data_IF_108370476592
#
_entry.id   IF_108370476592
#
_cell.length_a   1.000
_cell.length_b   1.000
_cell.length_c   1.000
_cell.angle_alpha   90.00
_cell.angle_beta   90.00
_cell.angle_gamma   90.00
#
_symmetry.space_group_name_H-M   'P 1'
#
loop_
_entity.id
_entity.type
_entity.pdbx_description
1 polymer ?
#
# COMPACT_ATOMS: atom_id res chain seq x y z
N UNK A 1 -20.21 -9.56 12.56
CA UNK A 1 -19.04 -9.97 11.97
C UNK A 1 -18.96 -8.34 11.94
N UNK A 2 -19.19 -8.12 10.63
CA UNK A 2 -19.04 -6.56 10.11
C UNK A 2 -18.88 -5.61 10.77
N UNK A 3 -20.25 -5.48 11.76
CA UNK A 3 -20.22 -4.11 12.83
C UNK A 3 -19.00 -4.35 13.49
N UNK A 4 -18.71 -5.27 14.19
CA UNK A 4 -17.70 -5.26 15.03
C UNK A 4 -16.03 -4.92 14.26
N UNK A 5 -16.01 -5.79 12.81
CA UNK A 5 -15.04 -5.32 11.79
C UNK A 5 -14.96 -3.32 11.45
N UNK A 6 -16.28 -2.64 11.43
CA UNK A 6 -16.36 -1.42 11.55
C UNK A 6 -15.80 -0.60 12.60
N UNK A 7 -15.98 -1.36 13.62
CA UNK A 7 -15.49 -0.55 15.08
C UNK A 7 -14.10 -0.63 15.40
N UNK A 8 -13.27 -1.63 14.54
CA UNK A 8 -12.23 -2.41 14.61
C UNK A 8 -11.06 -1.30 13.97
N UNK A 9 -11.30 -0.61 12.67
CA UNK A 9 -10.75 0.20 12.15
C UNK A 9 -9.72 1.09 12.47
N UNK A 10 -10.12 2.10 13.68
CA UNK A 10 -8.87 2.55 14.17
C UNK A 10 -7.62 2.09 14.90
N UNK A 11 -7.77 0.95 15.78
CA UNK A 11 -7.19 0.30 16.16
C UNK A 11 -6.20 -0.69 15.20
N UNK A 12 -6.71 -0.46 13.97
CA UNK A 12 -6.40 -2.10 12.52
C UNK A 12 -4.81 -0.77 11.90
N UNK A 13 -5.92 0.58 12.13
CA UNK A 13 -5.18 1.27 11.45
C UNK A 13 -3.61 1.61 12.31
N UNK A 14 -3.87 1.76 13.45
CA UNK A 14 -2.60 2.22 14.52
C UNK A 14 -1.69 0.96 14.64
N UNK A 15 -2.05 -0.51 14.85
CA UNK A 15 -1.52 -1.24 14.11
C UNK A 15 -0.75 -1.47 12.93
N UNK A 16 -1.26 -1.69 11.87
CA UNK A 16 -0.97 -0.94 10.64
C UNK A 16 0.39 0.02 10.37
N UNK A 17 -0.06 0.87 10.83
CA UNK A 17 1.29 1.93 11.26
C UNK A 17 2.32 1.60 12.23
N UNK A 18 2.10 0.61 12.81
CA UNK A 18 3.14 0.51 14.29
C UNK A 18 4.40 -0.25 13.02
N UNK A 19 3.79 -0.88 12.27
CA UNK A 19 5.22 -2.13 11.73
C UNK A 19 5.88 -0.60 10.49
N UNK A 20 5.31 -0.05 10.42
CA UNK A 20 6.16 0.92 9.02
C UNK A 20 7.10 2.07 10.24
N UNK A 21 6.44 2.69 11.34
CA UNK A 21 6.82 3.79 11.75
C UNK A 21 7.09 3.04 13.25
N UNK A 22 8.23 3.35 13.18
CA UNK A 22 8.76 3.16 15.12
C UNK A 22 9.53 4.77 15.48
N UNK A 23 9.36 5.46 16.48
CA UNK A 23 10.01 6.62 17.06
C UNK A 23 10.07 7.66 15.88
N UNK A 24 9.31 7.90 15.28
CA UNK A 24 9.14 8.53 13.78
C UNK A 24 10.27 8.30 12.92
N UNK A 25 10.70 7.01 12.52
CA UNK A 25 11.67 6.25 11.98
C UNK A 25 10.93 5.27 11.36
N UNK A 26 11.58 5.23 9.70
CA UNK A 26 11.19 3.99 8.89
C UNK A 26 11.32 2.91 9.18
N UNK A 27 10.85 1.68 9.46
CA UNK A 27 11.14 0.48 9.93
C UNK A 27 11.88 -0.26 8.76
N UNK A 28 13.13 -1.03 9.13
CA UNK A 28 14.18 -1.44 7.93
C UNK A 28 13.39 -2.24 7.37
N UNK A 29 11.96 -2.94 7.10
CA UNK A 29 11.09 -3.85 6.39
C UNK A 29 10.64 -2.91 4.53
N UNK A 30 11.05 -1.33 5.36
CA UNK A 30 10.86 -0.67 3.92
C UNK A 30 12.25 -0.24 3.62
N UNK A 31 13.19 0.46 4.55
CA UNK A 31 14.56 1.16 4.10
C UNK A 31 15.99 -0.06 3.51
N UNK A 32 15.26 -1.39 3.75
CA UNK A 32 16.26 -2.11 3.80
C UNK A 32 16.38 -3.27 2.43
N UNK A 33 14.72 -3.44 1.86
CA UNK A 33 14.54 -3.88 0.74
C UNK A 33 14.13 -3.26 -0.31
N UNK A 34 14.04 -1.70 -0.37
CA UNK A 34 13.48 -0.78 -1.03
C UNK A 34 14.27 0.77 -1.29
N UNK A 35 15.14 0.67 -3.08
CA UNK A 35 15.97 1.69 -3.15
C UNK A 35 14.84 2.97 -3.44
N UNK A 36 14.19 4.07 -3.07
CA UNK A 36 13.29 4.59 -3.77
C UNK A 36 13.86 5.79 -4.81
N UNK A 37 14.92 5.81 -4.78
CA UNK A 37 16.35 6.53 -5.89
C UNK A 37 15.98 5.59 -7.06
N UNK A 38 16.07 4.44 -7.08
CA UNK A 38 15.75 3.61 -8.64
C UNK A 38 14.72 3.83 -9.22
N UNK A 39 13.09 4.13 -8.05
CA UNK A 39 11.71 3.80 -8.60
C UNK A 39 11.57 5.06 -9.28
N UNK A 40 11.00 5.38 -10.23
CA UNK A 40 10.64 6.39 -11.26
C UNK A 40 8.89 6.59 -11.65
N UNK A 41 8.19 5.06 -11.18
CA UNK A 41 6.98 4.98 -11.19
C UNK A 41 6.32 3.85 -10.18
N UNK A 42 5.22 3.97 -10.12
CA UNK A 42 4.86 2.53 -9.06
C UNK A 42 3.11 2.37 -9.58
N UNK A 43 3.18 0.85 -9.83
CA UNK A 43 2.13 0.00 -10.63
C UNK A 43 1.43 -0.63 -9.23
N UNK A 44 0.22 -0.44 -8.69
CA UNK A 44 -0.64 -0.74 -7.67
C UNK A 44 -1.82 -1.83 -8.53
N UNK A 45 -1.67 -3.11 -8.35
CA UNK A 45 -2.20 -4.06 -8.62
C UNK A 45 -3.51 -4.67 -7.88
N UNK A 46 -4.65 -4.54 -7.94
CA UNK A 46 -5.93 -5.03 -6.77
C UNK A 46 -7.53 -5.04 -7.73
N UNK A 47 -7.80 -6.46 -7.24
CA UNK A 47 -9.23 -6.73 -7.27
C UNK A 47 -10.31 -5.91 -6.15
N UNK A 48 -11.70 -5.96 -6.76
CA UNK A 48 -12.43 -5.10 -6.13
C UNK A 48 -12.20 -4.08 -4.89
N UNK A 49 -12.48 -4.50 -4.06
CA UNK A 49 -12.21 -3.52 -2.89
C UNK A 49 -10.59 -2.89 -2.56
N UNK A 50 -9.74 -3.80 -2.91
CA UNK A 50 -8.43 -3.52 -3.26
C UNK A 50 -8.38 -2.35 -3.81
N UNK A 51 -8.42 -2.58 -5.33
CA UNK A 51 -8.35 -1.61 -6.35
C UNK A 51 -8.78 -0.66 -5.88
N UNK A 52 -9.66 0.15 -5.25
CA UNK A 52 -10.33 1.25 -4.95
C UNK A 52 -9.73 2.03 -3.54
N UNK A 53 -8.91 1.06 -2.83
CA UNK A 53 -7.96 1.83 -2.02
C UNK A 53 -6.24 1.59 -2.81
N UNK A 54 -6.49 1.17 -3.75
CA UNK A 54 -5.07 1.45 -4.69
C UNK A 54 -5.03 3.40 -5.25
N UNK A 55 -7.11 3.56 -5.25
CA UNK A 55 -6.64 4.69 -6.22
C UNK A 55 -6.87 5.44 -5.07
N UNK A 56 -7.08 5.66 -3.91
CA UNK A 56 -6.93 6.48 -2.76
C UNK A 56 -5.34 6.64 -2.68
N UNK A 57 -4.61 5.37 -2.32
CA UNK A 57 -3.18 5.47 -2.38
C UNK A 57 -2.46 6.58 -3.71
N UNK A 58 -3.12 6.59 -4.66
CA UNK A 58 -2.25 6.81 -5.88
C UNK A 58 -2.22 8.35 -5.32
N UNK A 59 -2.99 9.05 -5.07
CA UNK A 59 -3.46 10.20 -4.87
C UNK A 59 -2.45 10.51 -3.98
N UNK A 60 -1.97 9.81 -2.91
CA UNK A 60 -1.02 10.34 -1.67
C UNK A 60 0.54 10.04 -2.33
N UNK A 61 0.47 8.91 -3.09
CA UNK A 61 1.87 8.77 -3.73
C UNK A 61 2.01 10.06 -4.31
N UNK A 62 1.57 10.51 -5.50
CA UNK A 62 1.34 11.69 -6.27
C UNK A 62 1.74 12.93 -5.86
N UNK A 63 0.94 13.49 -4.55
CA UNK A 63 1.05 14.41 -4.21
C UNK A 63 2.17 14.63 -3.08
N UNK A 64 2.20 13.63 -2.22
CA UNK A 64 3.20 13.39 -1.54
C UNK A 64 4.88 12.96 -1.87
N UNK A 65 4.87 12.24 -2.45
CA UNK A 65 6.31 11.73 -2.51
C UNK A 65 6.00 12.30 -4.21
N UNK A 66 5.43 12.45 -5.33
CA UNK A 66 5.47 13.35 -6.72
C UNK A 66 6.35 12.62 -7.74
N UNK A 67 5.57 10.60 -7.21
CA UNK A 67 5.79 9.48 -8.12
C UNK A 67 4.36 9.21 -8.85
N UNK A 68 4.94 8.66 -10.41
CA UNK A 68 3.56 8.81 -11.05
C UNK A 68 3.03 7.24 -10.63
N UNK A 69 1.45 6.62 -10.51
CA UNK A 69 1.21 5.66 -10.21
C UNK A 69 0.09 5.04 -10.86
N UNK A 70 0.62 4.14 -11.34
CA UNK A 70 -0.49 3.68 -12.78
C UNK A 70 -1.49 2.68 -11.46
N UNK A 71 -2.70 2.93 -11.35
CA UNK A 71 -3.54 1.71 -10.99
C UNK A 71 -4.20 1.08 -11.98
N UNK A 72 -4.60 -0.59 -11.95
CA UNK A 72 -5.27 -1.09 -12.89
C UNK A 72 -6.10 -2.10 -12.17
N UNK A 73 -6.94 -3.08 -12.68
CA UNK A 73 -7.71 -3.86 -11.79
C UNK A 73 -6.92 -5.48 -12.84
N UNK A 74 -6.71 -6.51 -11.72
CA UNK A 74 -5.88 -7.61 -11.46
C UNK A 74 -6.34 -8.45 -12.87
N UNK A 75 -7.68 -8.77 -13.17
CA UNK A 75 -8.38 -9.16 -13.80
C UNK A 75 -7.90 -8.62 -15.72
N UNK A 76 -7.80 -7.28 -15.82
CA UNK A 76 -7.64 -6.43 -16.96
C UNK A 76 -6.33 -6.62 -17.35
N UNK A 77 -5.35 -6.69 -16.28
CA UNK A 77 -3.84 -5.97 -16.21
C UNK A 77 -3.26 -7.54 -16.88
N UNK A 78 -3.75 -8.91 -16.57
CA UNK A 78 -3.57 -9.75 -16.47
C UNK A 78 -3.44 -10.27 -18.06
N UNK A 79 -3.81 -9.75 -19.10
CA UNK A 79 -4.84 -10.12 -20.44
C UNK A 79 -3.94 -9.30 -21.33
N UNK A 80 -4.02 -7.69 -20.54
CA UNK A 80 -3.63 -6.04 -21.88
C UNK A 80 -1.78 -6.60 -21.02
N UNK A 81 -1.10 -6.52 -22.36
CA UNK A 81 0.08 -6.34 -22.40
C UNK A 81 0.69 -4.92 -21.92
N UNK A 82 0.85 -4.58 -21.04
CA UNK A 82 1.19 -3.27 -20.67
C UNK A 82 2.64 -2.71 -20.91
N UNK A 83 2.91 -1.54 -21.50
CA UNK A 83 4.73 -1.03 -21.30
C UNK A 83 4.72 -1.04 -19.88
N UNK A 84 6.03 -1.67 -19.56
CA UNK A 84 6.77 -1.90 -18.72
C UNK A 84 8.09 -1.36 -18.63
N UNK A 85 8.45 -0.35 -17.57
CA UNK A 85 9.66 -0.16 -17.32
C UNK A 85 10.51 -0.55 -16.25
N UNK A 86 11.81 -0.93 -16.77
CA UNK A 86 12.26 -1.66 -15.69
C UNK A 86 12.61 -0.89 -14.17
N UNK A 87 12.30 0.32 -14.38
CA UNK A 87 12.46 1.66 -12.67
C UNK A 87 11.36 1.26 -12.39
N UNK A 88 10.07 0.37 -13.11
CA UNK A 88 8.72 0.61 -12.02
C UNK A 88 8.56 -0.64 -10.51
N UNK A 89 8.43 0.13 -9.42
CA UNK A 89 7.92 -1.03 -8.71
C UNK A 89 6.54 -1.28 -8.94
N UNK A 90 6.42 -2.73 -8.85
CA UNK A 90 4.92 -3.54 -9.13
C UNK A 90 4.73 -3.65 -7.38
N UNK A 91 3.63 -3.66 -7.27
CA UNK A 91 2.75 -3.51 -6.09
C UNK A 91 1.14 -4.64 -6.11
N UNK A 92 1.33 -5.79 -5.94
CA UNK A 92 0.26 -6.89 -5.28
C UNK A 92 -0.23 -6.57 -4.16
N UNK A 93 -1.99 -5.72 -4.55
CA UNK A 93 -2.30 -5.66 -3.28
C UNK A 93 -3.88 -6.53 -2.88
N UNK A 94 -3.68 -7.38 -1.84
CA UNK A 94 -4.43 -8.51 -1.69
C UNK A 94 -5.02 -8.49 0.09
N UNK A 95 -5.69 -9.06 0.24
CA UNK A 95 -6.09 -9.20 2.01
C UNK A 95 -5.45 -10.63 2.20
N UNK A 96 -6.34 -11.47 1.01
CA UNK A 96 -5.64 -13.04 1.18
C UNK A 96 -4.40 -13.11 0.93
N UNK A 97 -3.81 -12.46 0.04
CA UNK A 97 -2.23 -12.71 -0.59
C UNK A 97 -2.98 -14.49 -1.74
N UNK A 98 -4.23 -14.74 -2.22
CA UNK A 98 -4.26 -16.04 -3.06
C UNK A 98 -5.34 -15.64 -4.12
N UNK A 99 -5.81 -14.09 -4.54
CA UNK A 99 -6.28 -13.67 -5.25
C UNK A 99 -5.67 -14.12 -6.98
N UNK A 100 -6.17 -14.81 -7.48
CA UNK A 100 -6.23 -15.88 -8.96
C UNK A 100 -4.83 -14.67 -9.50
N UNK A 101 -6.31 -13.42 -9.96
CA UNK A 101 -6.07 -12.68 -11.45
C UNK A 101 -4.27 -11.72 -10.96
N UNK A 102 -4.31 -11.17 -9.24
CA UNK A 102 -3.18 -10.60 -8.76
C UNK A 102 -2.08 -11.54 -8.97
N UNK A 103 -1.91 -12.57 -8.52
CA UNK A 103 -0.96 -13.67 -7.94
C UNK A 103 -0.20 -13.68 -9.76
N UNK A 104 -1.37 -14.02 -10.97
CA UNK A 104 -1.07 -13.75 -12.04
C UNK A 104 -0.42 -12.67 -12.57
N UNK A 105 -0.78 -11.75 -12.36
CA UNK A 105 -0.16 -9.98 -12.44
C UNK A 105 1.48 -9.82 -11.71
N UNK A 106 1.74 -10.16 -10.80
CA UNK A 106 2.83 -10.83 -9.97
C UNK A 106 3.32 -10.93 -10.33
N UNK A 107 3.20 -12.40 -11.09
CA UNK A 107 4.35 -13.00 -11.74
C UNK A 107 4.84 -12.93 -12.89
N UNK A 108 3.83 -12.33 -13.56
CA UNK A 108 3.88 -11.64 -15.33
C UNK A 108 5.31 -10.64 -15.12
N UNK A 109 5.22 -9.43 -13.99
CA UNK A 109 5.67 -8.23 -13.78
C UNK A 109 7.31 -8.96 -13.15
N UNK A 110 7.33 -9.92 -12.30
CA UNK A 110 8.67 -10.18 -11.86
C UNK A 110 9.33 -11.24 -13.28
N UNK A 111 8.50 -12.15 -14.16
CA UNK A 111 9.58 -12.79 -14.93
C UNK A 111 10.09 -10.98 -16.11
N UNK A 112 8.89 -10.49 -16.00
CA UNK A 112 9.45 -9.31 -16.75
C UNK A 112 10.82 -8.17 -16.02
N UNK A 113 11.31 -8.60 -15.45
CA UNK A 113 12.20 -8.28 -14.14
C UNK A 113 11.93 -6.85 -13.48
N UNK A 114 10.80 -6.80 -13.30
CA UNK A 114 10.51 -5.86 -12.01
C UNK A 114 10.54 -5.84 -10.97
N UNK A 115 11.04 -4.91 -9.90
CA UNK A 115 11.05 -5.26 -8.71
C UNK A 115 9.80 -5.50 -8.31
N UNK A 116 9.22 -6.08 -7.37
CA UNK A 116 7.96 -6.80 -6.94
C UNK A 116 7.83 -6.47 -5.22
N UNK A 117 6.85 -5.84 -4.45
CA UNK A 117 6.16 -5.75 -3.67
C UNK A 117 4.68 -6.59 -3.53
N UNK A 118 4.05 -7.35 -2.49
CA UNK A 118 2.87 -7.92 -1.90
C UNK A 118 2.83 -7.57 -0.61
N UNK A 119 1.34 -6.04 -1.13
CA UNK A 119 0.83 -5.73 0.24
C UNK A 119 -0.52 -6.75 0.66
N UNK A 120 -0.31 -7.46 1.50
CA UNK A 120 -0.52 -8.35 2.33
C UNK A 120 -1.38 -8.33 3.81
N UNK A 121 -2.73 -9.24 4.08
CA UNK A 121 -2.44 -9.76 5.11
C UNK A 121 -2.41 -10.85 5.68
N UNK A 122 -1.97 -12.03 4.75
CA UNK A 122 -1.74 -13.39 5.40
C UNK A 122 -0.20 -13.56 5.00
N UNK A 123 0.73 -13.31 5.61
CA UNK A 123 2.20 -13.25 5.06
C UNK A 123 2.39 -14.62 4.73
N UNK A 124 2.14 -15.61 5.20
CA UNK A 124 1.64 -16.93 4.67
C UNK A 124 1.63 -17.31 3.20
N UNK A 125 0.95 -16.50 2.82
CA UNK A 125 0.25 -16.16 1.49
C UNK A 125 1.11 -16.31 0.14
N UNK A 126 0.79 -17.18 -0.62
CA UNK A 126 1.89 -17.36 -2.01
C UNK A 126 1.88 -16.10 -2.18
N UNK A 127 1.50 -14.86 -2.76
CA UNK A 127 2.26 -13.09 -2.98
C UNK A 127 3.13 -13.08 -1.68
N UNK A 128 2.97 -13.19 -0.79
CA UNK A 128 4.00 -12.82 0.05
C UNK A 128 5.05 -14.13 0.22
N UNK A 129 5.03 -15.07 -0.55
CA UNK A 129 5.88 -15.85 -0.43
C UNK A 129 7.11 -15.65 -2.21
N UNK A 130 6.20 -15.10 -3.25
CA UNK A 130 6.85 -14.72 -4.64
C UNK A 130 7.12 -13.73 -4.75
N UNK A 131 6.50 -12.50 -3.99
CA UNK A 131 7.04 -11.02 -4.17
C UNK A 131 8.77 -11.27 -3.71
N UNK A 132 8.99 -10.27 -4.63
CA UNK A 132 11.11 -9.95 -3.35
C UNK A 132 10.72 -9.45 -2.37
N UNK A 133 9.18 -8.46 -1.84
CA UNK A 133 8.87 -7.96 -0.88
C UNK A 133 7.75 -8.29 0.06
N UNK A 134 7.32 -8.50 0.96
CA UNK A 134 5.99 -8.97 1.43
C UNK A 134 5.51 -7.59 2.75
N UNK A 135 4.79 -6.85 2.42
CA UNK A 135 4.54 -5.56 3.27
C UNK A 135 3.49 -6.30 3.85
N UNK A 136 3.47 -6.29 5.01
CA UNK A 136 1.92 -6.45 6.10
C UNK A 136 1.22 -5.59 6.34
N UNK A 137 -0.34 -5.86 6.22
CA UNK A 137 -1.40 -4.98 6.60
C UNK A 137 -1.69 -5.20 8.36
N UNK A 138 -1.27 -6.35 8.59
CA UNK A 138 -1.85 -6.70 10.16
C UNK A 138 -2.77 -6.03 10.89
N UNK A 139 -4.33 -6.67 10.03
CA UNK A 139 -5.97 -5.97 10.14
C UNK A 139 -6.65 -7.55 10.95
N UNK A 140 -5.77 -8.56 11.17
CA UNK A 140 -5.93 -9.52 11.53
C UNK A 140 -7.02 -10.21 10.53
N UNK A 141 -7.71 -11.29 11.19
CA UNK A 141 -9.06 -11.98 10.39
C UNK A 141 -10.27 -10.97 9.88
N UNK A 142 -10.26 -10.92 8.44
CA UNK A 142 -11.64 -10.42 8.35
C UNK A 142 -12.49 -11.31 7.72
N UNK A 143 -14.12 -11.47 8.18
CA UNK A 143 -15.12 -12.18 7.69
C UNK A 143 -16.15 -11.76 7.23
N UNK A 144 -16.69 -10.38 7.45
CA UNK A 144 -17.36 -9.49 6.73
C UNK A 144 -17.35 -9.85 5.29
N UNK A 145 -18.36 -10.03 4.39
CA UNK A 145 -17.88 -9.87 3.16
C UNK A 145 -18.04 -8.59 2.76
N UNK A 146 -18.09 -8.09 3.02
CA UNK A 146 -17.55 -6.35 2.44
C UNK A 146 -16.49 -5.82 3.13
N UNK A 147 -15.55 -5.89 2.80
CA UNK A 147 -13.79 -5.28 2.84
C UNK A 147 -13.91 -3.86 3.85
N UNK A 148 -14.00 -3.74 5.02
CA UNK A 148 -14.09 -2.83 6.17
C UNK A 148 -12.58 -2.30 6.41
N UNK A 149 -12.34 -3.17 7.81
CA UNK A 149 -10.45 -2.95 8.41
C UNK A 149 -9.37 -2.83 7.48
N UNK A 150 -9.39 -4.23 6.58
CA UNK A 150 -8.62 -4.17 5.44
C UNK A 150 -8.70 -2.84 4.55
N UNK A 151 -9.64 -2.84 3.87
CA UNK A 151 -10.09 -1.44 3.27
C UNK A 151 -9.09 -0.12 3.23
N UNK A 152 -9.87 0.01 4.64
CA UNK A 152 -8.77 1.49 5.24
C UNK A 152 -7.45 1.53 5.73
N UNK A 153 -6.72 0.32 5.95
CA UNK A 153 -5.63 -0.08 6.35
C UNK A 153 -4.79 0.03 5.35
N UNK A 154 -5.24 -0.18 4.04
CA UNK A 154 -4.45 -0.74 2.69
C UNK A 154 -3.58 0.88 2.62
N UNK A 155 -4.29 2.04 2.25
CA UNK A 155 -4.01 2.88 1.91
C UNK A 155 -2.55 3.20 2.73
N UNK A 156 -2.95 3.59 4.23
CA UNK A 156 -1.81 3.74 4.98
C UNK A 156 -0.34 2.90 4.77
N UNK A 157 -0.90 1.50 4.80
CA UNK A 157 0.86 0.49 4.66
C UNK A 157 1.55 0.89 3.41
N UNK A 158 0.36 1.84 2.51
CA UNK A 158 1.35 2.47 0.75
C UNK A 158 1.57 3.83 1.18
N UNK A 159 1.20 4.47 2.19
CA UNK A 159 1.48 5.99 2.02
C UNK A 159 3.29 6.34 2.03
N UNK A 160 2.99 7.23 1.12
CA UNK A 160 4.79 7.80 1.18
C UNK A 160 5.10 8.76 2.15
N UNK A 161 4.28 9.28 3.18
CA UNK A 161 4.85 9.84 4.03
C UNK A 161 5.12 8.97 5.52
N UNK A 162 4.65 7.88 5.24
CA UNK A 162 5.02 6.59 6.14
C UNK A 162 5.53 5.80 5.54
N UNK A 163 6.15 5.54 4.28
CA UNK A 163 6.97 4.58 3.64
C UNK A 163 8.76 5.37 3.39
N UNK A 164 8.72 6.35 3.63
CA UNK A 164 9.95 6.92 3.17
C UNK A 164 10.03 7.22 1.89
N UNK A 165 8.95 7.38 0.73
CA UNK A 165 8.88 7.85 -0.87
C UNK A 165 8.96 9.28 -1.06
N UNK A 166 8.49 9.89 0.52
CA UNK A 166 7.90 11.50 0.15
C UNK A 166 9.65 11.83 0.67
N UNK A 167 10.81 11.44 0.61
CA UNK A 167 11.96 11.81 1.44
C UNK A 167 12.60 12.25 -0.05
N UNK A 168 12.28 11.59 -1.42
CA UNK A 168 13.14 11.10 -2.38
C UNK A 168 12.93 12.79 -3.55
N UNK A 169 12.22 13.65 -3.47
CA UNK A 169 12.08 14.72 -3.68
C UNK A 169 11.84 15.88 -3.18
N UNK A 170 11.73 15.84 -1.75
CA UNK A 170 12.27 17.25 -0.78
C UNK A 170 13.11 18.29 -0.92
N UNK A 171 14.13 17.64 -1.92
CA UNK A 171 14.75 18.43 -2.84
C UNK A 171 14.75 19.70 -3.84
N UNK A 172 14.09 19.36 -3.82
CA UNK A 172 13.36 20.70 -5.23
C UNK A 172 11.54 21.49 -4.88
N UNK A 173 11.11 21.42 -4.21
CA UNK A 173 10.01 21.96 -3.37
C UNK A 173 9.40 21.75 -2.25
N UNK A 174 10.00 22.90 -1.51
CA UNK A 174 9.06 23.14 -0.01
C UNK A 174 9.57 22.42 0.96
N UNK A 175 10.27 22.62 2.13
CA UNK A 175 10.25 21.67 3.58
C UNK A 175 8.66 21.60 3.77
N UNK A 176 8.57 20.19 3.70
CA UNK A 176 7.15 19.27 4.53
C UNK A 176 7.23 20.21 6.14
N UNK A 177 6.20 20.44 5.81
CA UNK A 177 5.24 20.78 7.61
C UNK A 177 5.61 19.58 8.15
N UNK A 178 6.21 19.22 9.31
CA UNK A 178 6.12 17.92 10.06
C UNK A 178 5.17 17.07 10.15
N UNK A 179 5.31 15.98 10.29
CA UNK A 179 4.48 14.81 9.86
C UNK A 179 3.36 14.88 10.73
N UNK A 180 2.97 15.66 12.01
CA UNK A 180 2.23 15.97 12.71
C UNK A 180 1.12 17.03 12.57
N UNK A 181 1.28 17.31 11.28
CA UNK A 181 0.34 18.22 10.82
C UNK A 181 -0.41 17.66 9.93
N UNK A 182 0.17 16.33 9.25
CA UNK A 182 -1.08 15.43 8.50
C UNK A 182 -1.89 14.70 8.99
N UNK A 183 -1.72 14.85 10.52
CA UNK A 183 -2.99 13.87 11.34
C UNK A 183 -4.08 14.67 11.88
N UNK A 184 -3.55 16.03 11.90
CA UNK A 184 -4.59 16.86 11.97
C UNK A 184 -6.28 16.79 11.85
N UNK A 185 -6.48 16.09 10.60
CA UNK A 185 -7.94 16.13 9.79
C UNK A 185 -8.55 15.10 10.66
N UNK A 186 -7.53 13.76 11.02
CA UNK A 186 -8.30 12.67 11.87
C UNK A 186 -8.62 13.00 13.02
N UNK A 187 -7.69 13.72 13.68
CA UNK A 187 -8.05 14.09 15.06
C UNK A 187 -9.17 14.71 15.25
N UNK A 188 -9.45 15.63 14.33
CA UNK A 188 -10.99 16.66 14.86
C UNK A 188 -12.07 15.52 14.30
N UNK A 189 -12.02 14.69 13.64
CA UNK A 189 -12.85 13.33 13.16
C UNK A 189 -13.70 12.84 14.18
N UNK A 190 -12.67 12.87 15.38
CA UNK A 190 -13.42 11.88 16.04
C UNK A 190 -13.94 12.77 17.24
N UNK A 191 -13.18 13.80 17.23
CA UNK A 191 -13.89 14.60 18.19
C UNK A 191 -15.73 15.09 18.22
N UNK A 192 -16.03 14.59 17.14
CA UNK A 192 -17.35 15.47 16.43
C UNK A 192 -18.43 14.29 16.45
N UNK A 193 -18.34 13.34 16.81
CA UNK A 193 -19.26 12.12 16.70
C UNK A 193 -19.94 12.17 18.16
N UNK A 194 -21.28 11.99 18.59
CA UNK A 194 -21.84 11.57 19.57
C UNK A 194 -21.93 10.42 20.05
#
# INVERSE_FOLDING_TARGET
FMLKEIHEQPETIGRTLGIYINNYNLSPIVTENLDFKSIDRIILIACGTANYACLVAKYWFEQIAGIPVEVDIASEFRYRKPTLSDKSLFVAVSQSGETADTLAALRYCKEAGLKTAALVNVLTSTMAREADIALPINVGPEIGVASTKAFTSRPFSGDPAFTGAGGIQSRQHRPLRSGTQALRPFHLANQALP
#
